data_IF_278987657741
#
_entry.id   IF_278987657741
#
_cell.length_a   1.000
_cell.length_b   1.000
_cell.length_c   1.000
_cell.angle_alpha   90.00
_cell.angle_beta   90.00
_cell.angle_gamma   90.00
#
_symmetry.space_group_name_H-M   'P 1'
#
loop_
_entity.id
_entity.type
_entity.pdbx_description
1 polymer ?
#
# COMPACT_ATOMS: atom_id res chain seq x y z
N UNK A 1 4.11 18.25 7.67
CA UNK A 1 4.60 16.52 7.74
C UNK A 1 5.71 16.35 8.84
N UNK A 2 5.33 14.99 9.19
CA UNK A 2 6.11 14.08 10.39
C UNK A 2 8.15 14.54 9.54
N UNK A 3 8.64 14.75 10.73
CA UNK A 3 10.37 14.61 10.42
C UNK A 3 10.94 13.29 9.95
N UNK A 4 9.80 12.05 10.70
CA UNK A 4 10.31 10.47 10.53
C UNK A 4 9.66 10.18 9.27
N UNK A 5 8.78 10.77 8.35
CA UNK A 5 8.74 9.86 7.32
C UNK A 5 9.44 9.70 6.11
N UNK A 6 10.30 10.84 6.06
CA UNK A 6 11.18 10.73 5.08
C UNK A 6 10.77 11.47 3.62
N UNK A 7 9.56 11.71 3.78
CA UNK A 7 8.77 12.38 2.44
C UNK A 7 9.02 14.04 2.66
N UNK A 8 9.41 14.88 1.57
CA UNK A 8 9.91 15.98 1.11
C UNK A 8 8.90 16.72 0.61
N UNK A 9 7.81 16.28 -0.13
CA UNK A 9 6.49 16.67 -0.84
C UNK A 9 5.57 15.75 -1.07
N UNK A 10 4.35 16.06 -0.98
CA UNK A 10 2.57 15.05 -1.43
C UNK A 10 2.17 16.06 -2.27
N UNK A 11 1.54 15.59 -2.71
CA UNK A 11 0.32 16.06 -3.62
C UNK A 11 -0.64 14.84 -3.90
N UNK A 12 -2.24 15.13 -4.08
CA UNK A 12 -2.97 13.92 -3.85
C UNK A 12 -4.48 14.67 -4.71
N UNK A 13 -4.74 13.46 -5.95
CA UNK A 13 -5.85 13.47 -6.88
C UNK A 13 -6.89 13.24 -6.60
N UNK A 14 -8.08 14.15 -6.23
CA UNK A 14 -9.16 12.75 -6.14
C UNK A 14 -10.22 12.98 -7.05
N UNK A 15 -10.10 12.08 -7.61
CA UNK A 15 -10.92 11.21 -9.45
C UNK A 15 -12.04 10.88 -8.93
N UNK A 16 -13.04 10.83 -9.84
CA UNK A 16 -14.03 9.61 -10.19
C UNK A 16 -13.83 8.80 -10.90
N UNK A 17 -12.76 8.92 -11.41
CA UNK A 17 -12.08 7.61 -12.27
C UNK A 17 -10.72 6.83 -11.47
N UNK A 18 -11.51 5.82 -11.04
CA UNK A 18 -10.22 4.76 -10.38
C UNK A 18 -8.65 4.85 -10.88
N UNK A 19 -7.91 5.93 -10.27
CA UNK A 19 -6.13 5.83 -10.22
C UNK A 19 -6.22 6.58 -12.07
N UNK A 20 -6.46 7.34 -11.77
CA UNK A 20 -6.60 8.74 -13.45
C UNK A 20 -5.42 8.61 -13.99
N UNK A 21 -5.30 8.12 -14.67
CA UNK A 21 -3.97 7.59 -15.29
C UNK A 21 -2.60 8.92 -16.09
N UNK A 22 -3.47 9.95 -16.84
CA UNK A 22 -2.92 11.25 -16.96
C UNK A 22 -2.15 11.85 -15.73
N UNK A 23 -2.78 12.31 -14.87
CA UNK A 23 -2.41 12.88 -13.38
C UNK A 23 -1.57 12.07 -13.05
N UNK A 24 -1.57 10.53 -13.00
CA UNK A 24 -0.36 10.00 -12.22
C UNK A 24 1.01 10.07 -13.30
N UNK A 25 0.48 10.03 -14.12
CA UNK A 25 1.56 10.17 -15.48
C UNK A 25 2.79 11.30 -15.16
N UNK A 26 1.80 12.53 -14.94
CA UNK A 26 2.31 14.09 -14.94
C UNK A 26 2.77 14.37 -13.43
N UNK A 27 2.80 13.31 -12.49
CA UNK A 27 3.11 13.11 -11.20
C UNK A 27 4.55 12.97 -10.94
N UNK A 28 4.53 11.49 -11.96
CA UNK A 28 5.44 10.48 -12.11
C UNK A 28 6.61 11.36 -12.55
N UNK A 29 6.42 12.12 -13.76
CA UNK A 29 7.44 12.84 -14.71
C UNK A 29 8.12 14.02 -13.54
N UNK A 30 7.36 14.43 -12.80
CA UNK A 30 7.57 15.39 -11.48
C UNK A 30 8.44 14.83 -10.40
N UNK A 31 8.80 13.20 -10.73
CA UNK A 31 9.24 12.36 -9.38
C UNK A 31 9.00 12.24 -8.02
N UNK A 32 7.43 12.51 -8.32
CA UNK A 32 6.55 11.88 -7.37
C UNK A 32 5.86 10.37 -7.28
N UNK A 33 5.80 9.66 -6.59
CA UNK A 33 5.73 8.21 -6.49
C UNK A 33 4.36 7.54 -5.83
N UNK A 34 3.65 7.29 -5.90
CA UNK A 34 2.19 6.59 -5.31
C UNK A 34 2.55 5.99 -4.18
N UNK A 35 2.26 6.84 -3.11
CA UNK A 35 2.43 6.06 -1.75
C UNK A 35 0.90 6.12 -0.83
N UNK A 36 0.09 6.04 -1.10
CA UNK A 36 -1.10 6.28 -0.73
C UNK A 36 -2.48 5.94 -1.65
N UNK A 37 -2.94 4.90 -1.78
CA UNK A 37 -4.61 5.07 -2.48
C UNK A 37 -5.76 4.55 -1.79
N UNK A 38 -7.02 4.94 -1.83
CA UNK A 38 -8.25 4.90 -1.33
C UNK A 38 -9.31 4.95 -2.24
N UNK A 39 -10.13 3.89 -2.33
CA UNK A 39 -11.04 3.90 -3.42
C UNK A 39 -12.76 4.02 -2.96
N UNK A 40 -13.23 4.64 -3.85
CA UNK A 40 -14.94 4.49 -2.83
C UNK A 40 -15.38 3.40 -4.00
N UNK A 41 -16.57 2.64 -3.58
CA UNK A 41 -17.61 2.03 -4.01
C UNK A 41 -18.15 2.39 -5.51
N UNK A 42 -18.26 3.84 -5.49
CA UNK A 42 -19.06 4.65 -7.01
C UNK A 42 -17.64 5.12 -7.41
N UNK A 43 -17.05 4.11 -8.03
CA UNK A 43 -15.76 3.99 -8.76
C UNK A 43 -14.54 4.94 -8.39
N UNK A 44 -14.70 6.16 -7.89
CA UNK A 44 -13.70 7.03 -7.53
C UNK A 44 -12.56 6.75 -6.49
N UNK A 45 -11.93 7.54 -6.67
CA UNK A 45 -10.45 7.19 -5.66
C UNK A 45 -9.78 8.83 -5.69
N UNK A 46 -9.04 8.37 -4.42
CA UNK A 46 -7.99 9.66 -3.59
C UNK A 46 -6.41 8.97 -3.86
N UNK A 47 -5.93 9.65 -4.77
CA UNK A 47 -4.54 8.78 -4.91
C UNK A 47 -3.56 10.15 -4.51
N UNK A 48 -2.35 9.36 -3.20
CA UNK A 48 -1.43 10.60 -2.71
C UNK A 48 -0.26 10.13 -3.14
N UNK A 49 0.44 10.63 -4.09
CA UNK A 49 2.22 10.83 -4.72
C UNK A 49 2.70 11.43 -3.87
N UNK A 50 4.22 11.06 -3.08
CA UNK A 50 4.84 11.57 -2.90
C UNK A 50 6.28 11.51 -3.16
N UNK A 51 7.15 12.71 -2.52
CA UNK A 51 8.85 12.94 -2.99
C UNK A 51 9.16 12.21 -1.55
N UNK A 52 10.47 12.55 -2.02
CA UNK A 52 11.71 11.40 -0.86
C UNK A 52 11.78 10.18 -0.55
N UNK A 53 10.76 9.47 -1.64
CA UNK A 53 10.72 7.82 -1.35
C UNK A 53 12.18 7.46 -1.85
N UNK A 54 12.49 6.37 -1.46
CA UNK A 54 13.19 5.62 -1.65
C UNK A 54 13.46 5.05 -3.10
N UNK A 55 11.99 4.77 -3.44
CA UNK A 55 11.66 4.05 -4.95
C UNK A 55 12.24 4.66 -6.30
N UNK A 56 12.62 3.78 -7.10
CA UNK A 56 13.12 4.32 -8.32
C UNK A 56 12.82 3.86 -9.93
N UNK A 57 11.69 2.76 -9.63
CA UNK A 57 10.96 2.72 -10.78
C UNK A 57 9.58 2.03 -10.06
N UNK A 58 8.57 2.76 -10.81
CA UNK A 58 7.04 1.67 -10.29
C UNK A 58 6.10 1.87 -11.23
N UNK A 59 5.35 1.25 -11.11
CA UNK A 59 4.37 0.23 -11.92
C UNK A 59 2.74 0.07 -11.05
N UNK A 60 2.07 0.36 -11.70
CA UNK A 60 0.51 0.18 -11.40
C UNK A 60 -0.68 -0.66 -11.90
N UNK A 61 -1.61 -1.42 -11.60
CA UNK A 61 -2.46 -2.39 -12.29
C UNK A 61 -3.64 -2.15 -11.90
N UNK A 62 -5.07 -1.47 -12.88
CA UNK A 62 -5.92 -1.94 -12.10
C UNK A 62 -6.74 -3.03 -12.81
N UNK A 63 -7.49 -4.05 -12.16
CA UNK A 63 -8.14 -4.93 -12.77
C UNK A 63 -9.67 -5.46 -11.97
N UNK A 64 -10.43 -6.28 -12.80
CA UNK A 64 -11.59 -6.63 -11.90
C UNK A 64 -11.96 -7.78 -11.59
N UNK A 65 -10.49 -8.56 -11.33
CA UNK A 65 -9.73 -9.54 -10.57
C UNK A 65 -8.72 -9.59 -9.87
N UNK A 66 -8.28 -9.92 -8.58
CA UNK A 66 -7.22 -9.84 -8.33
C UNK A 66 -5.88 -10.18 -9.21
N UNK A 67 -5.03 -9.74 -9.15
CA UNK A 67 -3.87 -9.62 -10.32
C UNK A 67 -2.72 -10.25 -9.97
N UNK A 68 -3.15 -11.38 -9.02
CA UNK A 68 -1.66 -12.29 -8.82
C UNK A 68 -0.95 -13.03 -9.69
N UNK A 69 -1.14 -13.29 -10.87
CA UNK A 69 0.24 -13.59 -12.25
C UNK A 69 0.97 -12.27 -12.65
N UNK A 70 0.67 -11.24 -12.56
CA UNK A 70 1.25 -9.74 -12.64
C UNK A 70 1.88 -9.84 -11.74
N UNK A 71 1.77 -10.18 -10.00
CA UNK A 71 2.04 -9.27 -9.15
C UNK A 71 3.72 -10.59 -9.18
N UNK A 72 3.41 -11.72 -9.21
CA UNK A 72 4.32 -12.55 -9.23
C UNK A 72 5.43 -12.44 -10.20
N UNK A 73 4.87 -11.88 -11.68
CA UNK A 73 5.58 -11.70 -12.29
C UNK A 73 6.40 -9.97 -12.11
N UNK A 74 5.75 -9.30 -11.54
CA UNK A 74 6.93 -8.30 -10.64
C UNK A 74 7.72 -8.59 -9.77
N UNK A 75 7.32 -9.50 -8.67
CA UNK A 75 8.29 -9.79 -7.74
C UNK A 75 9.53 -10.83 -8.75
N UNK A 76 9.65 -11.56 -9.55
CA UNK A 76 10.59 -11.90 -10.66
C UNK A 76 11.33 -10.79 -10.70
N UNK A 77 10.49 -9.81 -11.59
CA UNK A 77 11.40 -8.69 -12.11
C UNK A 77 12.13 -7.73 -10.92
N UNK A 78 12.14 -8.12 -9.25
CA UNK A 78 12.57 -7.33 -8.25
C UNK A 78 11.53 -5.76 -7.83
N UNK A 79 10.68 -6.07 -8.35
CA UNK A 79 9.88 -5.12 -8.13
C UNK A 79 8.99 -5.54 -6.74
N UNK A 80 8.13 -4.70 -5.53
CA UNK A 80 7.57 -5.42 -4.30
C UNK A 80 6.19 -4.55 -4.46
N UNK A 81 4.83 -4.91 -4.21
CA UNK A 81 4.36 -4.46 -4.04
C UNK A 81 4.41 -3.30 -2.73
N UNK A 82 4.27 -2.29 -2.94
CA UNK A 82 4.14 -0.71 -2.03
C UNK A 82 2.46 -0.40 -1.32
N UNK A 83 1.91 -0.34 -2.21
CA UNK A 83 0.23 0.17 -2.15
C UNK A 83 -0.72 -0.91 -2.65
N UNK A 84 -2.16 -0.79 -2.22
CA UNK A 84 -3.15 -1.69 -2.43
C UNK A 84 -4.20 -0.97 -2.36
N UNK A 85 -5.65 -0.35 -3.11
CA UNK A 85 -6.55 0.28 -3.32
C UNK A 85 -7.92 -0.66 -3.84
N UNK A 86 -9.01 -0.47 -3.70
CA UNK A 86 -10.33 -0.93 -4.67
C UNK A 86 -11.22 0.28 -4.71
N UNK A 87 -11.72 -0.25 -5.75
CA UNK A 87 -12.76 1.10 -6.33
C UNK A 87 -14.05 0.06 -6.73
N UNK A 88 -15.00 -0.07 -6.20
CA UNK A 88 -15.92 -0.94 -6.29
C UNK A 88 -15.43 -2.38 -6.39
N UNK A 89 -15.42 -3.16 -7.58
CA UNK A 89 -14.63 -4.26 -7.43
C UNK A 89 -13.58 -4.05 -7.95
N UNK A 90 -13.12 -3.54 -8.63
CA UNK A 90 -11.82 -3.26 -8.87
C UNK A 90 -10.61 -2.57 -7.97
N UNK A 91 -9.58 -3.64 -8.26
CA UNK A 91 -8.37 -3.99 -7.82
C UNK A 91 -7.60 -2.98 -8.28
N UNK A 92 -6.88 -2.04 -7.27
CA UNK A 92 -5.26 -1.17 -8.10
C UNK A 92 -4.36 -1.79 -7.11
N UNK A 93 -3.28 -2.27 -7.94
CA UNK A 93 -2.27 -2.56 -6.92
C UNK A 93 -0.83 -1.72 -8.00
N UNK A 94 -0.09 -1.11 -6.76
CA UNK A 94 1.31 -0.62 -7.22
C UNK A 94 2.36 -1.37 -6.64
N UNK A 95 3.35 -1.55 -7.31
CA UNK A 95 4.11 -2.13 -7.27
C UNK A 95 5.73 -1.49 -7.16
N UNK A 96 6.95 -1.27 -6.65
CA UNK A 96 8.10 -0.47 -6.91
C UNK A 96 9.51 -1.12 -6.65
N UNK A 97 10.68 -0.72 -7.09
CA UNK A 97 11.60 -0.92 -6.97
C UNK A 97 12.44 0.09 -5.93
N UNK A 98 13.46 -0.70 -5.37
CA UNK A 98 14.33 -0.11 -4.01
C UNK A 98 13.49 0.15 -2.78
N UNK A 99 12.44 -0.62 -2.86
CA UNK A 99 11.91 -0.85 -1.50
C UNK A 99 12.84 -1.57 -0.56
N UNK A 100 12.15 -1.54 1.17
CA UNK A 100 12.48 -1.95 2.26
C UNK A 100 12.29 -3.34 1.75
N UNK A 101 12.09 -3.84 1.16
CA UNK A 101 11.25 -5.16 1.33
C UNK A 101 12.07 -6.06 0.70
N UNK A 102 12.09 -7.66 1.18
CA UNK A 102 13.49 -8.47 0.72
C UNK A 102 12.13 -10.06 0.27
N UNK A 103 11.29 -10.02 1.15
CA UNK A 103 10.12 -11.13 0.85
C UNK A 103 8.96 -10.39 0.81
N UNK A 104 8.32 -10.92 0.16
CA UNK A 104 6.44 -10.82 -0.01
C UNK A 104 5.49 -12.29 -0.56
N UNK A 105 4.30 -12.08 0.67
CA UNK A 105 3.60 -13.31 0.16
C UNK A 105 1.94 -12.20 0.19
N UNK A 106 1.27 -13.08 -0.44
CA UNK A 106 -0.13 -12.65 -0.67
C UNK A 106 -1.29 -13.55 0.00
N UNK A 107 -2.00 -13.43 0.95
CA UNK A 107 -2.87 -13.92 1.45
C UNK A 107 -4.64 -13.64 0.56
N UNK A 108 -4.90 -14.35 -0.11
CA UNK A 108 -6.53 -13.69 -0.41
C UNK A 108 -7.55 -14.97 -0.13
N UNK A 109 -8.73 -14.43 -0.05
CA UNK A 109 -9.95 -15.61 0.82
C UNK A 109 -11.20 -14.65 0.33
N UNK A 110 -12.08 -15.59 0.33
CA UNK A 110 -13.54 -14.82 0.16
C UNK A 110 -13.77 -14.28 1.88
N UNK A 111 -13.56 -14.54 2.34
CA UNK A 111 -13.31 -14.16 4.01
C UNK A 111 -12.25 -13.62 4.36
N UNK A 112 -11.71 -13.16 5.39
CA UNK A 112 -10.58 -12.86 6.60
C UNK A 112 -9.83 -14.17 6.39
N UNK A 113 -8.56 -14.37 6.25
CA UNK A 113 -8.18 -15.46 6.00
C UNK A 113 -7.00 -15.15 6.76
N UNK A 114 -7.95 -15.27 8.31
CA UNK A 114 -7.03 -15.49 9.47
C UNK A 114 -5.50 -16.54 9.57
N UNK A 115 -5.58 -17.99 9.55
CA UNK A 115 -5.23 -18.71 9.58
C UNK A 115 -3.88 -18.92 8.46
N UNK A 116 -4.10 -18.13 7.24
CA UNK A 116 -2.93 -18.16 6.48
C UNK A 116 -2.08 -16.55 7.54
N UNK A 117 -2.65 -15.50 7.58
CA UNK A 117 -2.10 -14.42 8.29
C UNK A 117 -1.27 -14.33 9.57
N UNK A 118 -1.82 -15.84 10.41
CA UNK A 118 -1.31 -15.92 11.32
C UNK A 118 0.42 -17.05 11.13
N UNK A 119 -0.01 -17.94 10.46
CA UNK A 119 1.30 -18.55 9.82
C UNK A 119 2.19 -17.92 9.03
N UNK A 120 1.89 -16.70 8.56
CA UNK A 120 2.90 -15.88 7.39
C UNK A 120 3.52 -15.12 9.23
N UNK A 121 2.65 -14.65 9.85
CA UNK A 121 3.39 -13.83 10.70
C UNK A 121 4.61 -14.33 11.73
N UNK A 122 3.67 -15.72 11.89
CA UNK A 122 4.89 -16.52 12.67
C UNK A 122 6.13 -16.80 12.20
N UNK A 123 6.46 -16.74 10.93
CA UNK A 123 7.25 -16.47 9.79
C UNK A 123 8.01 -15.66 9.81
N UNK A 124 7.60 -14.33 10.37
CA UNK A 124 8.30 -13.10 10.39
C UNK A 124 7.76 -12.20 9.59
N UNK A 125 6.85 -12.76 8.63
CA UNK A 125 6.22 -11.44 7.88
C UNK A 125 5.05 -10.37 8.45
N UNK A 126 5.46 -9.46 7.69
CA UNK A 126 4.54 -8.59 8.86
C UNK A 126 3.55 -8.00 7.26
N UNK A 127 2.17 -7.46 7.98
CA UNK A 127 0.82 -6.83 6.92
C UNK A 127 1.63 -5.75 6.29
N UNK A 128 2.00 -5.33 5.70
CA UNK A 128 2.16 -4.23 4.55
C UNK A 128 1.34 -3.45 4.04
N UNK A 129 0.22 -3.96 2.96
CA UNK A 129 -0.70 -3.82 2.22
C UNK A 129 -1.94 -4.41 2.57
N UNK A 130 -3.43 -3.91 2.79
CA UNK A 130 -4.54 -4.67 2.72
C UNK A 130 -5.39 -3.95 1.57
N UNK A 131 -6.23 -4.52 0.82
CA UNK A 131 -7.40 -4.36 0.21
C UNK A 131 -8.23 -5.22 -0.53
N UNK A 132 -9.86 -4.39 0.14
CA UNK A 132 -10.68 -5.59 0.00
C UNK A 132 -12.02 -5.22 -1.37
N UNK A 133 -12.65 -6.25 -1.71
CA UNK A 133 -14.01 -6.13 -2.34
C UNK A 133 -15.24 -6.35 -1.59
N UNK A 134 -16.43 -6.43 -1.89
CA UNK A 134 -16.94 -7.24 -1.55
C UNK A 134 -17.31 -8.34 -0.81
N UNK A 135 -16.40 -8.96 -2.14
CA UNK A 135 -16.22 -10.49 -2.13
C UNK A 135 -14.81 -11.33 -1.65
N UNK A 136 -14.05 -10.14 -1.29
CA UNK A 136 -12.66 -10.78 -1.80
C UNK A 136 -11.95 -10.03 -0.58
N UNK A 137 -11.39 -10.11 0.59
CA UNK A 137 -9.76 -9.72 1.22
C UNK A 137 -8.66 -10.35 0.82
N UNK A 138 -7.65 -9.14 0.37
CA UNK A 138 -6.19 -9.49 0.20
C UNK A 138 -5.38 -8.97 1.29
N UNK A 139 -4.34 -9.41 1.42
CA UNK A 139 -3.34 -8.83 2.43
C UNK A 139 -2.07 -9.50 1.62
N UNK A 140 -1.32 -8.04 1.21
CA UNK A 140 0.27 -8.28 1.18
C UNK A 140 0.70 -8.51 2.64
N UNK A 141 2.15 -9.77 3.20
CA UNK A 141 2.77 -9.34 3.65
C UNK A 141 4.39 -9.18 3.35
N UNK A 142 5.07 -8.83 4.26
CA UNK A 142 6.53 -8.74 3.86
C UNK A 142 7.52 -8.90 4.90
N UNK A 143 8.62 -9.49 4.51
CA UNK A 143 9.70 -9.20 5.44
C UNK A 143 10.48 -7.86 5.13
N UNK A 144 11.52 -7.05 5.55
CA UNK A 144 11.98 -6.11 5.37
C UNK A 144 13.84 -6.24 5.43
N UNK A 145 14.19 -6.06 4.47
CA UNK A 145 15.90 -5.89 4.36
C UNK A 145 16.72 -5.64 5.43
N UNK A 146 16.07 -4.83 6.18
CA UNK A 146 16.83 -5.00 7.95
C UNK A 146 15.71 -5.27 8.70
N UNK A 147 15.96 -5.71 10.10
CA UNK A 147 15.45 -5.78 11.25
C UNK A 147 15.20 -3.90 11.78
N UNK A 148 14.26 -3.40 11.44
CA UNK A 148 14.07 -2.36 12.32
C UNK A 148 13.33 -2.88 13.14
N UNK A 149 14.16 -3.23 14.41
CA UNK A 149 13.13 -3.53 16.46
C UNK A 149 11.99 -3.78 16.35
N UNK A 150 11.78 -5.00 16.38
CA UNK A 150 10.77 -5.72 17.05
C UNK A 150 9.45 -4.45 17.45
N UNK A 151 8.72 -3.88 16.37
CA UNK A 151 7.44 -3.19 16.59
C UNK A 151 7.09 -3.89 18.18
N UNK A 152 7.41 -3.85 19.33
CA UNK A 152 6.33 -3.81 20.77
C UNK A 152 4.92 -3.69 20.28
N UNK A 153 3.84 -4.82 20.04
CA UNK A 153 2.22 -4.44 19.97
C UNK A 153 1.81 -3.74 21.11
N UNK A 154 2.53 -2.50 21.32
CA UNK A 154 2.00 -1.20 22.23
C UNK A 154 0.99 -0.79 21.43
N UNK A 155 -0.68 -1.19 21.97
CA UNK A 155 -1.68 -0.43 21.99
C UNK A 155 -1.57 0.78 22.90
N UNK A 156 -0.89 2.07 23.51
CA UNK A 156 -1.49 2.87 24.00
C UNK A 156 -2.11 4.07 23.80
N UNK A 157 -3.02 3.94 24.35
CA UNK A 157 -4.10 4.69 24.91
C UNK A 157 -3.82 5.84 25.79
N UNK A 158 -3.12 6.98 25.71
CA UNK A 158 -2.64 8.16 26.70
C UNK A 158 -4.16 8.59 26.64
N UNK A 159 -4.15 8.95 28.12
CA UNK A 159 -5.27 10.12 28.51
C UNK A 159 -5.46 11.28 27.93
N UNK A 160 -4.98 11.66 27.33
CA UNK A 160 -5.00 13.13 26.73
C UNK A 160 -4.98 12.85 25.51
N UNK A 161 -5.45 11.74 24.71
CA UNK A 161 -6.16 12.13 23.13
C UNK A 161 -7.74 12.27 23.03
N UNK A 162 -8.11 12.93 22.64
CA UNK A 162 -7.03 14.04 21.36
C UNK A 162 -6.53 15.20 22.56
N UNK A 163 -5.37 15.33 22.54
CA UNK A 163 -4.88 16.37 23.17
C UNK A 163 -5.84 17.86 22.90
N UNK A 164 -6.46 18.46 23.60
CA UNK A 164 -7.06 19.79 23.64
C UNK A 164 -6.37 20.93 23.08
N UNK A 165 -6.13 21.25 21.73
CA UNK A 165 -5.48 22.08 21.67
C UNK A 165 -5.84 23.54 21.95
N UNK A 166 -5.01 24.18 23.41
CA UNK A 166 -5.02 25.23 23.96
C UNK A 166 -5.55 26.21 23.14
N UNK A 167 -6.41 27.14 23.06
CA UNK A 167 -6.03 28.40 21.94
C UNK A 167 -5.45 29.12 22.47
#
# INVERSE_FOLDING_TARGET
MDAGTGFSSQVFDLSQNFLQKDWIMEQWEKNFYITAIAGATNGSSLVVMSKGTPYTQQSYKVSESFPYKWINKKWKEGFHVTCMGTAGNRWGVVTSRNTDYSYQVVEIDFVYPSEGIHQQYGAGYRITSCAATPDQAAFIMSITKESRTIPVDETFLTSDFPSKATK
#
